data_IF_513962734310
#
_entry.id   IF_513962734310
#
_cell.length_a   1.000
_cell.length_b   1.000
_cell.length_c   1.000
_cell.angle_alpha   90.00
_cell.angle_beta   90.00
_cell.angle_gamma   90.00
#
_symmetry.space_group_name_H-M   'P 1'
#
loop_
_entity.id
_entity.type
_entity.pdbx_description
1 polymer ?
#
# COMPACT_ATOMS: atom_id res chain seq x y z
N UNK A 1 53.99 -19.24 -66.07
CA UNK A 1 52.42 -19.35 -65.72
C UNK A 1 51.54 -18.56 -65.20
N UNK A 2 50.37 -17.88 -65.69
CA UNK A 2 49.01 -17.28 -65.69
C UNK A 2 49.48 -15.62 -64.70
N UNK A 3 49.02 -15.24 -65.83
CA UNK A 3 48.02 -13.98 -66.02
C UNK A 3 47.38 -13.18 -64.79
N UNK A 4 47.58 -11.77 -64.80
CA UNK A 4 46.52 -10.81 -65.69
C UNK A 4 46.80 -9.48 -65.28
N UNK A 5 46.84 -8.49 -66.63
CA UNK A 5 45.86 -7.44 -66.92
C UNK A 5 46.24 -6.20 -65.98
N UNK A 6 46.70 -5.14 -66.53
CA UNK A 6 46.72 -3.87 -66.32
C UNK A 6 45.76 -3.01 -66.53
N UNK A 7 44.91 -2.06 -66.11
CA UNK A 7 44.52 -0.60 -67.04
C UNK A 7 44.17 0.25 -65.88
N UNK A 8 44.17 0.96 -65.86
CA UNK A 8 43.89 2.46 -65.25
C UNK A 8 42.74 3.02 -65.65
N UNK A 9 41.58 3.55 -65.03
CA UNK A 9 40.81 5.33 -66.12
C UNK A 9 40.48 5.65 -64.72
N UNK A 10 40.85 7.05 -64.59
CA UNK A 10 40.38 7.81 -63.75
C UNK A 10 39.07 9.06 -64.88
N UNK A 11 38.16 9.35 -63.93
CA UNK A 11 37.23 10.11 -64.75
C UNK A 11 36.66 10.92 -63.86
N UNK A 12 36.66 12.68 -64.39
CA UNK A 12 36.97 13.46 -63.75
C UNK A 12 35.14 14.20 -62.96
N UNK A 13 34.40 14.40 -62.10
CA UNK A 13 34.03 15.62 -61.51
C UNK A 13 32.46 16.19 -62.25
N UNK A 14 31.74 16.80 -61.31
CA UNK A 14 30.69 17.69 -61.06
C UNK A 14 29.43 17.38 -61.79
N UNK A 15 28.44 18.23 -60.88
CA UNK A 15 26.87 18.87 -60.97
C UNK A 15 26.07 17.42 -60.62
N UNK A 16 24.67 17.31 -59.90
CA UNK A 16 23.98 18.90 -59.59
C UNK A 16 23.38 18.94 -58.11
N UNK A 17 23.22 20.12 -57.53
CA UNK A 17 22.07 20.58 -56.71
C UNK A 17 20.90 19.94 -56.84
N UNK A 18 20.46 19.19 -56.09
CA UNK A 18 18.90 18.95 -55.58
C UNK A 18 18.45 19.69 -54.47
N UNK A 19 18.24 20.66 -53.66
CA UNK A 19 18.22 21.25 -52.49
C UNK A 19 17.36 20.20 -51.80
N UNK A 20 18.03 19.96 -50.75
CA UNK A 20 17.45 19.19 -49.52
C UNK A 20 16.50 20.11 -49.20
N UNK A 21 15.27 19.68 -49.76
CA UNK A 21 13.84 19.98 -48.83
C UNK A 21 14.18 20.17 -47.37
N UNK A 22 14.35 21.75 -46.70
CA UNK A 22 13.99 21.48 -45.44
C UNK A 22 12.92 20.75 -45.30
N UNK A 23 13.67 19.39 -44.67
CA UNK A 23 12.95 18.10 -43.51
C UNK A 23 12.90 19.20 -42.53
N UNK A 24 11.69 20.15 -41.98
CA UNK A 24 11.30 20.50 -40.89
C UNK A 24 10.84 19.40 -40.28
N UNK A 25 11.52 18.88 -39.77
CA UNK A 25 10.77 17.90 -38.43
C UNK A 25 10.32 18.57 -37.81
N UNK A 26 8.79 18.75 -37.48
CA UNK A 26 8.38 19.42 -36.50
C UNK A 26 8.25 18.09 -35.69
N UNK A 27 8.95 18.70 -34.52
CA UNK A 27 9.18 17.89 -33.35
C UNK A 27 7.83 17.84 -32.56
N UNK A 28 7.29 16.70 -32.53
CA UNK A 28 5.86 16.53 -31.91
C UNK A 28 5.74 17.53 -30.73
N UNK A 29 5.11 18.01 -30.74
CA UNK A 29 4.98 18.86 -28.94
C UNK A 29 4.69 17.42 -28.04
N UNK A 30 5.94 17.35 -27.40
CA UNK A 30 5.83 16.45 -26.28
C UNK A 30 4.05 16.39 -25.75
N UNK A 31 3.41 15.96 -25.65
CA UNK A 31 1.55 15.82 -24.96
C UNK A 31 2.38 16.32 -23.40
N UNK A 32 1.95 17.43 -22.93
CA UNK A 32 1.89 17.79 -21.12
C UNK A 32 0.61 17.58 -20.85
N UNK A 33 1.12 16.59 -19.70
CA UNK A 33 0.01 15.96 -18.65
C UNK A 33 -0.07 16.79 -17.71
N UNK A 34 -1.65 16.90 -17.54
CA UNK A 34 -1.40 17.69 -16.32
C UNK A 34 -1.58 16.65 -14.97
N UNK A 35 -1.36 17.07 -13.34
CA UNK A 35 -1.17 17.00 -12.35
C UNK A 35 -2.60 15.87 -12.20
N UNK A 36 -3.54 16.30 -12.52
CA UNK A 36 -4.63 15.43 -12.49
C UNK A 36 -5.10 14.33 -13.50
N UNK A 37 -4.49 14.73 -14.41
CA UNK A 37 -3.95 13.06 -15.60
C UNK A 37 -3.09 12.13 -15.42
N UNK A 38 -2.00 12.79 -14.95
CA UNK A 38 -0.96 11.92 -13.81
C UNK A 38 -1.52 10.87 -12.83
N UNK A 39 -2.35 11.48 -12.08
CA UNK A 39 -3.32 11.03 -10.56
C UNK A 39 -4.25 10.27 -11.39
N UNK A 40 -4.93 10.31 -12.60
CA UNK A 40 -5.87 9.33 -12.80
C UNK A 40 -5.60 8.23 -13.49
N UNK A 41 -4.28 8.58 -14.32
CA UNK A 41 -3.48 7.40 -14.91
C UNK A 41 -2.89 6.40 -13.61
N UNK A 42 -2.32 6.81 -12.62
CA UNK A 42 -2.22 6.45 -11.52
C UNK A 42 -2.99 5.34 -10.77
N UNK A 43 -4.03 5.68 -10.63
CA UNK A 43 -5.16 5.41 -9.58
C UNK A 43 -5.88 4.19 -10.73
N UNK A 44 -5.63 4.29 -12.01
CA UNK A 44 -6.38 3.52 -13.04
C UNK A 44 -5.23 2.33 -13.07
N UNK A 45 -3.33 2.46 -13.15
CA UNK A 45 -2.78 1.03 -12.66
C UNK A 45 -3.14 0.77 -11.33
N UNK A 46 -3.39 1.08 -10.05
CA UNK A 46 -3.42 0.54 -8.77
C UNK A 46 -4.59 -0.36 -9.10
N UNK A 47 -5.90 0.31 -9.60
CA UNK A 47 -7.17 -0.61 -9.51
C UNK A 47 -7.71 -1.43 -10.98
N UNK A 48 -6.38 -1.57 -11.25
CA UNK A 48 -6.31 -2.36 -12.26
C UNK A 48 -6.46 -4.11 -11.81
N UNK A 49 -7.52 -4.71 -11.83
CA UNK A 49 -7.51 -5.91 -11.71
C UNK A 49 -6.02 -6.74 -11.39
N UNK A 50 -5.34 -6.21 -12.74
CA UNK A 50 -4.44 -7.31 -12.96
C UNK A 50 -2.75 -6.44 -12.44
N UNK A 51 -3.04 -5.39 -11.85
CA UNK A 51 -1.59 -5.07 -11.04
C UNK A 51 -1.44 -5.35 -10.22
N UNK A 52 -2.16 -6.16 -9.31
CA UNK A 52 -1.73 -7.24 -7.90
C UNK A 52 -1.74 -6.52 -7.05
N UNK A 53 -2.04 -5.23 -7.13
CA UNK A 53 -2.15 -4.20 -5.49
C UNK A 53 -3.37 -4.75 -4.53
N UNK A 54 -4.82 -4.52 -5.15
CA UNK A 54 -5.58 -5.13 -4.19
C UNK A 54 -5.98 -6.80 -4.51
N UNK A 55 -6.30 -7.70 -2.90
CA UNK A 55 -6.73 -8.46 -2.35
C UNK A 55 -8.36 -8.92 -3.47
N UNK A 56 -8.96 -10.02 -3.61
CA UNK A 56 -9.74 -10.10 -4.10
C UNK A 56 -11.19 -9.70 -3.05
N UNK A 57 -10.92 -9.17 -1.75
CA UNK A 57 -11.55 -8.79 -1.16
C UNK A 57 -11.74 -7.06 -1.28
N UNK A 58 -10.83 -6.76 -1.61
CA UNK A 58 -10.22 -5.06 -2.08
C UNK A 58 -9.33 -5.07 -0.79
N UNK A 59 -8.64 -5.64 -0.07
CA UNK A 59 -7.73 -5.00 0.62
C UNK A 59 -5.92 -4.61 0.04
N UNK A 60 -5.82 -3.56 -0.05
CA UNK A 60 -4.10 -3.48 -0.46
C UNK A 60 -3.30 -4.38 -0.02
N UNK A 61 -2.58 -5.08 -0.35
CA UNK A 61 -1.12 -5.31 -0.38
C UNK A 61 -0.57 -4.06 0.19
N UNK A 62 0.38 -4.84 1.09
CA UNK A 62 1.84 -3.31 1.38
C UNK A 62 2.64 -3.60 0.02
N UNK A 63 2.78 -5.08 -0.40
CA UNK A 63 3.39 -4.41 -2.28
C UNK A 63 2.81 -5.61 -2.87
N UNK A 64 2.90 -5.34 -4.56
CA UNK A 64 3.00 -6.26 -5.24
C UNK A 64 3.76 -7.32 -5.18
N UNK A 65 4.91 -7.64 -4.83
CA UNK A 65 5.84 -8.44 -4.77
C UNK A 65 5.74 -9.20 -3.71
N UNK A 66 6.09 -10.16 -3.51
CA UNK A 66 5.74 -10.88 -2.13
C UNK A 66 7.18 -11.02 -1.05
N UNK A 67 8.49 -11.17 -1.75
CA UNK A 67 9.36 -11.15 -1.61
C UNK A 67 9.90 -9.72 -0.89
N UNK A 68 9.39 -9.29 0.37
CA UNK A 68 9.99 -8.26 1.01
C UNK A 68 9.90 -8.32 2.22
N UNK A 69 10.85 -7.96 2.93
CA UNK A 69 11.46 -7.57 4.76
C UNK A 69 11.33 -6.08 4.79
N UNK A 70 10.77 -5.23 6.22
CA UNK A 70 11.13 -4.32 5.94
C UNK A 70 10.25 -3.95 8.04
N UNK A 71 9.05 -3.73 7.71
CA UNK A 71 8.20 -3.29 8.69
C UNK A 71 7.84 -4.48 8.81
N UNK A 72 7.20 -5.12 8.28
CA UNK A 72 6.64 -7.12 8.03
C UNK A 72 6.72 -7.31 7.30
N UNK A 73 7.42 -9.13 7.20
CA UNK A 73 8.44 -9.82 6.85
C UNK A 73 7.30 -10.69 5.49
N UNK A 74 6.59 -10.19 4.81
CA UNK A 74 5.89 -10.56 3.49
C UNK A 74 4.94 -9.81 2.95
N UNK A 75 5.02 -9.48 1.69
CA UNK A 75 4.52 -8.72 1.03
C UNK A 75 3.19 -8.21 0.42
N UNK A 76 2.27 -9.64 0.83
CA UNK A 76 1.42 -9.69 0.74
C UNK A 76 0.09 -9.78 2.18
N UNK A 77 1.52 -9.05 3.42
CA UNK A 77 0.52 -8.62 4.58
C UNK A 77 0.31 -7.80 4.08
N UNK A 78 -1.07 -6.79 4.84
CA UNK A 78 -1.62 -5.50 5.07
C UNK A 78 -1.15 -4.86 6.17
N UNK A 79 -1.43 -3.80 6.30
CA UNK A 79 -1.39 -2.39 7.41
C UNK A 79 -1.98 -1.65 7.38
N UNK A 80 -2.89 -1.11 8.59
CA UNK A 80 -3.54 0.16 8.66
C UNK A 80 -2.78 1.34 7.77
N UNK A 81 -1.78 1.53 7.86
CA UNK A 81 -1.09 2.62 6.99
C UNK A 81 -1.83 2.22 5.56
N UNK A 82 -1.43 0.68 5.01
CA UNK A 82 -1.97 1.03 3.49
C UNK A 82 -3.41 1.07 3.61
N UNK A 83 -4.28 0.98 4.63
CA UNK A 83 -5.48 0.79 4.22
C UNK A 83 -5.64 2.57 4.24
N UNK A 84 -5.36 3.32 4.95
CA UNK A 84 -5.06 4.40 5.33
C UNK A 84 -5.00 5.36 3.84
N UNK A 85 -3.31 4.90 2.97
CA UNK A 85 -3.39 5.86 1.79
C UNK A 85 -4.69 4.90 0.76
N UNK A 86 -5.27 4.02 0.71
CA UNK A 86 -6.11 3.34 -0.32
C UNK A 86 -7.16 4.65 0.04
N UNK A 87 -7.58 4.83 1.49
CA UNK A 87 -8.77 5.71 1.51
C UNK A 87 -8.46 7.04 1.15
N UNK A 88 -7.36 6.90 1.62
CA UNK A 88 -6.70 8.81 0.71
C UNK A 88 -6.64 8.88 -0.60
N UNK A 89 -5.97 7.72 -1.03
CA UNK A 89 -6.45 7.59 -2.47
C UNK A 89 -7.74 8.00 -3.19
N UNK A 90 -8.63 7.42 -2.56
CA UNK A 90 -10.15 7.32 -2.94
C UNK A 90 -10.72 8.46 -2.90
N UNK A 91 -10.75 9.61 -1.66
CA UNK A 91 -10.86 10.66 -1.51
C UNK A 91 -10.21 11.39 -2.73
N UNK A 92 -8.88 11.40 -2.96
CA UNK A 92 -8.55 12.24 -4.23
C UNK A 92 -9.38 12.11 -5.20
N UNK A 93 -9.62 11.31 -5.50
CA UNK A 93 -10.17 10.38 -6.83
C UNK A 93 -11.66 11.06 -6.64
N UNK A 94 -12.30 11.03 -5.42
CA UNK A 94 -13.23 11.48 -5.41
C UNK A 94 -13.43 12.78 -5.66
N UNK A 95 -12.59 13.85 -5.27
CA UNK A 95 -12.32 15.24 -5.83
C UNK A 95 -12.27 15.22 -6.97
N UNK A 96 -11.69 14.67 -7.72
CA UNK A 96 -11.42 14.98 -9.25
C UNK A 96 -12.64 14.32 -10.27
N UNK A 97 -13.17 13.35 -9.64
CA UNK A 97 -14.55 13.09 -10.49
C UNK A 97 -16.04 12.76 -9.52
N UNK A 98 -15.84 13.37 -8.66
CA UNK A 98 -17.02 13.55 -7.92
C UNK A 98 -17.52 12.16 -7.64
N UNK A 99 -17.28 10.83 -7.65
CA UNK A 99 -17.44 9.75 -7.46
C UNK A 99 -17.02 9.06 -6.06
N UNK A 100 -18.24 9.09 -5.47
CA UNK A 100 -17.73 8.87 -3.86
C UNK A 100 -17.77 7.02 -3.45
N UNK A 101 -17.84 6.38 -4.73
CA UNK A 101 -18.41 5.05 -4.24
C UNK A 101 -16.41 4.25 -3.87
N UNK A 102 -15.43 4.25 -4.59
CA UNK A 102 -14.53 3.75 -4.04
C UNK A 102 -13.89 4.11 -2.80
N UNK A 103 -14.27 5.35 -1.91
CA UNK A 103 -14.07 5.97 -0.60
C UNK A 103 -15.35 5.04 0.00
N UNK A 104 -16.31 5.08 -0.33
CA UNK A 104 -17.47 4.23 0.50
C UNK A 104 -16.97 2.41 0.53
N UNK A 105 -16.45 2.08 -0.44
CA UNK A 105 -15.84 1.01 -0.67
C UNK A 105 -14.77 0.50 0.56
N UNK A 106 -13.74 1.50 0.21
CA UNK A 106 -12.59 1.61 1.50
C UNK A 106 -12.92 1.40 2.57
N UNK A 107 -13.42 2.50 2.47
CA UNK A 107 -14.16 2.71 4.60
C UNK A 107 -14.73 1.19 4.97
N UNK A 108 -15.70 0.79 3.70
CA UNK A 108 -16.00 -0.69 3.99
C UNK A 108 -15.10 -2.01 4.51
N UNK A 109 -14.16 -1.75 3.58
CA UNK A 109 -12.60 -3.13 4.09
C UNK A 109 -12.50 -2.44 5.24
N UNK A 110 -12.01 -1.06 5.30
CA UNK A 110 -11.16 -0.96 6.66
C UNK A 110 -11.98 -1.90 7.95
N UNK A 111 -13.44 -0.90 7.85
CA UNK A 111 -14.60 -1.67 8.96
C UNK A 111 -14.57 -3.04 9.74
N UNK A 112 -14.30 -3.90 8.01
CA UNK A 112 -14.95 -5.43 8.22
C UNK A 112 -13.28 -6.19 8.16
N UNK A 113 -12.06 -5.74 7.94
CA UNK A 113 -11.05 -6.55 8.18
C UNK A 113 -9.75 -6.09 9.01
N UNK A 114 -9.55 -4.65 9.31
CA UNK A 114 -8.81 -4.04 10.16
C UNK A 114 -9.51 -3.39 11.29
N UNK A 115 -10.54 -2.92 11.59
CA UNK A 115 -11.09 -2.41 12.88
C UNK A 115 -11.97 -4.15 13.30
N UNK A 116 -11.13 -4.64 14.42
CA UNK A 116 -12.39 -5.85 15.13
C UNK A 116 -13.05 -5.99 15.10
N UNK A 117 -14.03 -6.93 14.73
CA UNK A 117 -15.49 -6.60 15.43
C UNK A 117 -15.73 -6.91 17.17
N UNK A 118 -17.06 -6.47 17.10
CA UNK A 118 -17.47 -6.25 18.72
C UNK A 118 -17.85 -7.80 19.49
N UNK A 119 -18.32 -8.92 18.49
CA UNK A 119 -18.56 -10.07 18.92
C UNK A 119 -17.72 -11.08 18.85
N UNK A 120 -17.26 -11.61 18.01
CA UNK A 120 -16.15 -12.33 17.92
C UNK A 120 -14.81 -12.21 18.05
N UNK A 121 -14.35 -10.82 17.88
CA UNK A 121 -12.91 -10.52 17.87
C UNK A 121 -12.15 -10.15 19.31
N UNK A 122 -13.14 -8.81 19.92
CA UNK A 122 -13.37 -8.13 20.84
C UNK A 122 -14.19 -8.62 22.65
N UNK A 123 -14.44 -9.76 22.31
CA UNK A 123 -15.62 -9.95 22.93
C UNK A 123 -15.73 -9.91 24.57
N UNK A 124 -13.97 -9.42 25.53
CA UNK A 124 -14.30 -9.33 26.41
C UNK A 124 -13.87 -7.75 27.19
N UNK A 125 -14.24 -6.91 26.14
CA UNK A 125 -13.74 -5.48 26.09
C UNK A 125 -14.89 -4.69 27.82
N UNK A 126 -15.88 -5.51 27.70
CA UNK A 126 -16.59 -5.19 28.89
C UNK A 126 -15.82 -5.30 30.15
N UNK A 127 -15.02 -6.03 30.59
CA UNK A 127 -14.45 -6.33 31.93
C UNK A 127 -13.52 -5.14 32.14
N UNK A 128 -12.69 -4.61 31.19
CA UNK A 128 -12.14 -3.54 30.94
C UNK A 128 -12.40 -2.61 32.38
N UNK A 129 -11.05 -2.19 33.39
CA UNK A 129 -11.25 -1.25 34.41
C UNK A 129 -10.46 -0.48 34.13
N UNK A 130 -11.12 0.96 34.56
CA UNK A 130 -10.42 2.36 33.86
C UNK A 130 -9.72 2.54 35.45
N UNK A 131 -10.16 2.22 36.60
CA UNK A 131 -8.94 2.31 37.79
C UNK A 131 -7.78 1.60 37.52
N UNK A 132 -7.85 0.46 36.99
CA UNK A 132 -6.73 -0.72 37.00
C UNK A 132 -6.44 -1.48 35.00
N UNK A 133 -5.97 -0.14 34.51
CA UNK A 133 -6.12 -0.45 33.04
C UNK A 133 -5.10 -1.76 32.59
N UNK A 134 -3.80 -1.75 33.31
CA UNK A 134 -3.24 -2.90 32.56
C UNK A 134 -2.41 -3.39 34.35
N UNK A 135 -1.39 -4.39 33.90
CA UNK A 135 0.05 -4.89 35.13
C UNK A 135 0.74 -4.71 34.13
N UNK A 136 1.94 -3.59 34.96
CA UNK A 136 3.37 -3.77 34.42
C UNK A 136 4.02 -4.61 34.51
N UNK A 137 4.89 -4.95 33.41
CA UNK A 137 5.30 -5.85 32.79
C UNK A 137 6.71 -4.58 31.93
N UNK A 138 8.12 -4.95 32.50
CA UNK A 138 9.40 -4.19 32.07
C UNK A 138 9.70 -4.44 30.81
N UNK A 139 10.44 -3.35 30.12
CA UNK A 139 10.94 -4.08 28.74
C UNK A 139 11.91 -3.80 28.71
N UNK A 140 12.81 -4.46 27.47
CA UNK A 140 14.36 -5.29 27.61
C UNK A 140 14.83 -4.62 26.36
N UNK A 141 16.19 -4.40 26.09
CA UNK A 141 16.88 -3.96 24.84
C UNK A 141 17.34 -5.54 24.05
N UNK A 142 16.93 -6.36 24.61
CA UNK A 142 17.27 -7.73 24.44
C UNK A 142 16.05 -8.80 23.73
N UNK A 143 15.77 -9.13 23.29
CA UNK A 143 15.28 -10.19 22.64
C UNK A 143 15.14 -11.47 23.27
N UNK A 144 16.79 -11.60 23.90
CA UNK A 144 16.56 -13.21 24.91
C UNK A 144 16.02 -13.24 26.98
N UNK A 145 15.87 -11.49 26.63
CA UNK A 145 15.29 -11.28 27.93
C UNK A 145 14.04 -11.66 28.37
N UNK A 146 13.14 -11.94 27.11
CA UNK A 146 11.73 -11.96 26.61
C UNK A 146 11.55 -13.78 27.24
N UNK A 147 10.22 -14.33 27.92
CA UNK A 147 9.44 -13.54 28.23
C UNK A 147 9.20 -12.58 29.88
N UNK A 148 9.33 -11.63 29.77
CA UNK A 148 9.26 -10.37 30.73
C UNK A 148 8.09 -10.39 31.94
N UNK A 149 8.56 -10.68 33.19
CA UNK A 149 8.03 -11.25 34.08
C UNK A 149 6.89 -9.76 34.65
N UNK A 150 5.72 -10.90 35.26
CA UNK A 150 4.68 -9.31 35.46
C UNK A 150 4.78 -8.60 36.84
N UNK A 151 4.93 -7.81 37.09
CA UNK A 151 5.50 -6.90 38.51
C UNK A 151 3.91 -6.38 39.25
N UNK A 152 3.06 -7.19 39.76
CA UNK A 152 1.94 -6.73 40.35
C UNK A 152 2.12 -5.58 41.36
N UNK A 153 3.18 -4.95 41.52
CA UNK A 153 3.29 -4.57 43.24
C UNK A 153 3.79 -3.30 42.43
N UNK A 154 4.13 -2.61 40.86
CA UNK A 154 4.28 -1.54 40.42
C UNK A 154 2.67 -0.33 40.14
N UNK A 155 2.47 0.37 41.16
CA UNK A 155 1.28 1.64 40.49
C UNK A 155 1.18 1.49 38.95
N UNK A 156 0.15 1.75 38.86
CA UNK A 156 -0.40 1.91 37.40
C UNK A 156 -1.74 3.23 37.52
N UNK A 157 -1.62 4.46 36.79
CA UNK A 157 -2.38 5.07 36.89
C UNK A 157 -4.05 4.60 36.06
N UNK A 158 -4.97 6.03 37.05
CA UNK A 158 -5.88 5.44 36.17
C UNK A 158 -6.18 6.10 34.25
N UNK A 159 -7.08 5.51 33.91
CA UNK A 159 -7.54 5.66 32.17
C UNK A 159 -8.68 6.71 32.35
N UNK A 160 -8.57 8.13 32.09
CA UNK A 160 -9.79 8.98 32.16
C UNK A 160 -10.69 8.77 31.38
N UNK A 161 -11.04 7.76 30.11
CA UNK A 161 -11.85 7.46 29.13
C UNK A 161 -12.84 6.83 29.05
N UNK A 162 -13.46 6.85 30.58
CA UNK A 162 -14.73 6.07 31.03
C UNK A 162 -15.84 6.84 29.69
N UNK A 163 -15.86 8.25 29.97
CA UNK A 163 -17.07 8.81 28.75
C UNK A 163 -17.27 8.06 27.70
N UNK A 164 -15.96 8.20 26.90
CA UNK A 164 -15.95 7.16 25.55
C UNK A 164 -16.44 6.24 25.44
N UNK A 165 -16.63 5.37 26.21
CA UNK A 165 -17.40 3.47 26.78
C UNK A 165 -18.89 4.19 27.31
N UNK A 166 -18.64 4.69 27.65
CA UNK A 166 -20.23 5.32 27.99
C UNK A 166 -21.20 5.86 26.94
N UNK A 167 -20.62 6.46 25.98
CA UNK A 167 -21.29 6.87 24.85
C UNK A 167 -21.23 5.91 23.51
N UNK A 168 -19.94 5.47 23.34
CA UNK A 168 -20.03 4.75 21.89
C UNK A 168 -19.83 2.52 22.30
N UNK A 169 -19.96 2.55 23.72
CA UNK A 169 -19.91 1.03 23.70
C UNK A 169 -18.10 0.34 24.39
N UNK A 170 -18.06 -0.82 24.92
CA UNK A 170 -16.51 -0.91 25.18
C UNK A 170 -15.76 -1.17 24.28
N UNK A 171 -16.54 -1.52 23.10
CA UNK A 171 -15.16 -1.74 22.05
C UNK A 171 -14.46 -0.86 21.73
N UNK A 172 -13.49 -1.29 21.04
CA UNK A 172 -12.37 -0.39 20.59
C UNK A 172 -12.66 -0.21 18.93
N UNK A 173 -12.87 1.41 18.48
CA UNK A 173 -13.25 1.34 16.92
C UNK A 173 -12.00 2.06 16.13
N UNK A 174 -10.86 0.62 16.29
CA UNK A 174 -9.16 1.42 15.86
C UNK A 174 -9.09 0.09 15.01
N UNK A 175 -7.60 0.59 14.06
CA UNK A 175 -7.79 -0.67 13.06
C UNK A 175 -6.65 -1.26 13.87
N UNK A 176 -6.36 -2.82 13.78
CA UNK A 176 -5.39 -3.37 13.92
C UNK A 176 -4.10 -2.95 13.30
N UNK A 177 -2.96 -3.11 13.47
CA UNK A 177 -2.18 -2.42 12.60
C UNK A 177 -1.44 -3.47 11.49
N UNK A 178 -1.53 -5.09 11.91
CA UNK A 178 -1.24 -5.88 10.44
C UNK A 178 -2.16 -7.09 10.21
N UNK A 179 -2.38 -7.20 9.26
CA UNK A 179 -3.28 -8.00 8.42
C UNK A 179 -2.37 -9.36 7.96
N UNK A 180 -2.66 -10.62 7.70
CA UNK A 180 -2.29 -11.62 6.88
C UNK A 180 -3.01 -11.98 6.27
N UNK A 181 -3.06 -11.11 4.93
CA UNK A 181 -4.60 -11.17 3.87
C UNK A 181 -4.68 -12.55 3.28
N UNK A 182 -3.85 -13.48 2.86
CA UNK A 182 -3.55 -14.48 2.14
C UNK A 182 -3.43 -15.70 3.10
N UNK A 183 -3.69 -15.85 4.32
CA UNK A 183 -3.31 -16.82 5.31
C UNK A 183 -1.98 -17.07 5.24
N UNK A 184 -1.01 -16.56 4.82
CA UNK A 184 -0.11 -17.47 4.81
C UNK A 184 1.08 -18.00 5.66
N UNK A 185 0.84 -17.29 7.24
CA UNK A 185 1.17 -17.98 8.32
C UNK A 185 0.43 -19.42 8.72
N UNK A 186 -1.17 -19.02 8.31
CA UNK A 186 -2.51 -20.10 8.34
C UNK A 186 -2.58 -20.32 9.87
N UNK A 187 -2.58 -18.84 10.57
CA UNK A 187 -2.97 -19.19 11.62
C UNK A 187 -4.58 -18.70 11.93
N UNK A 188 -5.56 -18.72 10.59
CA UNK A 188 -6.89 -18.90 10.81
C UNK A 188 -7.55 -20.01 10.83
N UNK A 189 -6.68 -20.97 10.72
CA UNK A 189 -7.13 -22.70 10.93
C UNK A 189 -6.91 -23.00 12.53
N UNK A 190 -6.81 -21.97 13.06
CA UNK A 190 -6.54 -21.94 14.65
C UNK A 190 -7.84 -21.24 15.17
N UNK A 191 -8.73 -20.54 14.47
CA UNK A 191 -9.09 -19.56 15.08
C UNK A 191 -10.71 -19.85 14.71
N UNK A 192 -11.46 -20.67 16.18
CA UNK A 192 -12.37 -21.26 16.43
C UNK A 192 -13.70 -20.75 16.41
#
# INVERSE_FOLDING_TARGET
MVKKFFIFFTFIFVSSLLVSKDITLKAEKEKEYTYKDKFMWLWEKIHDPKSGYLSVEGIPYHSVEKLIIEAHDYGHHSTSEAMSFLIWLEALYAYFTNDWKPFEKSWEVMEKYFIPDKKTEQPNMKYYNFDKPATYVPEYDDPYKYPAGVIYAEPVGKDPLSDVTARYGYEMYLMHWLIDVDDWYGFSKYAG
#
